data_IF_777186065621
#
_entry.id   IF_777186065621
#
_cell.length_a   1.000
_cell.length_b   1.000
_cell.length_c   1.000
_cell.angle_alpha   90.00
_cell.angle_beta   90.00
_cell.angle_gamma   90.00
#
_symmetry.space_group_name_H-M   'P 1'
#
loop_
_entity.id
_entity.type
_entity.pdbx_description
1 polymer ?
#
# COMPACT_ATOMS: atom_id res chain seq x y z
N UNK A 1 -8.25 2.96 16.21
CA UNK A 1 -8.43 4.06 15.11
C UNK A 1 -8.91 5.82 15.49
N UNK A 2 -10.31 5.66 16.21
CA UNK A 2 -11.09 6.68 16.16
C UNK A 2 -10.46 7.37 17.84
N UNK A 3 -9.29 6.66 18.22
CA UNK A 3 -8.33 7.26 19.43
C UNK A 3 -7.43 7.43 18.82
N UNK A 4 -6.90 7.15 18.17
CA UNK A 4 -5.28 7.79 17.14
C UNK A 4 -5.33 8.99 16.66
N UNK A 5 -6.69 9.07 16.02
CA UNK A 5 -7.13 10.45 15.57
C UNK A 5 -8.12 11.18 16.18
N UNK A 6 -7.89 11.29 17.70
CA UNK A 6 -8.59 11.94 18.72
C UNK A 6 -7.15 13.23 18.77
N UNK A 7 -7.88 14.46 19.45
CA UNK A 7 -6.60 15.73 19.90
C UNK A 7 -6.55 16.28 18.65
N UNK A 8 -7.58 16.83 17.44
CA UNK A 8 -6.64 17.31 16.12
C UNK A 8 -6.08 16.52 15.63
N UNK A 9 -5.78 15.52 15.63
CA UNK A 9 -5.14 14.83 14.63
C UNK A 9 -5.80 14.54 13.17
N UNK A 10 -7.09 14.80 13.05
CA UNK A 10 -7.68 14.80 12.22
C UNK A 10 -7.62 16.36 11.49
N UNK A 11 -6.97 17.32 11.86
CA UNK A 11 -7.86 18.96 11.75
C UNK A 11 -6.63 19.19 10.71
N UNK A 12 -5.14 19.06 11.03
CA UNK A 12 -4.40 19.25 10.32
C UNK A 12 -3.36 18.40 9.77
N UNK A 13 -2.80 17.75 9.10
CA UNK A 13 -1.61 16.67 8.33
C UNK A 13 -1.04 16.14 9.92
N UNK A 14 -0.83 14.69 9.52
CA UNK A 14 -1.40 13.67 8.24
C UNK A 14 -3.28 13.98 8.34
N UNK A 15 -3.70 13.14 7.51
CA UNK A 15 -4.87 13.46 7.44
C UNK A 15 -5.91 12.22 8.53
N UNK A 16 -5.26 12.26 9.87
CA UNK A 16 -5.10 11.16 10.74
C UNK A 16 -4.31 10.14 10.21
N UNK A 17 -4.81 8.83 10.90
CA UNK A 17 -4.09 7.95 10.81
C UNK A 17 -5.00 6.75 9.82
N UNK A 18 -6.32 7.37 9.56
CA UNK A 18 -7.22 6.79 9.16
C UNK A 18 -6.53 7.06 7.80
N UNK A 19 -6.74 8.33 7.53
CA UNK A 19 -6.25 8.63 5.85
C UNK A 19 -5.09 8.22 5.38
N UNK A 20 -4.29 8.27 5.91
CA UNK A 20 -2.96 7.93 5.68
C UNK A 20 -3.12 6.56 5.42
N UNK A 21 -4.08 5.23 5.80
CA UNK A 21 -3.75 3.92 5.39
C UNK A 21 -5.04 3.67 4.21
N UNK A 22 -5.84 4.70 4.36
CA UNK A 22 -6.95 4.03 3.38
C UNK A 22 -6.58 4.13 1.73
N UNK A 23 -6.08 5.19 1.51
CA UNK A 23 -5.51 5.07 0.20
C UNK A 23 -4.36 4.24 0.07
N UNK A 24 -3.65 3.78 0.55
CA UNK A 24 -2.80 2.55 0.03
C UNK A 24 -3.27 1.48 0.54
N UNK A 25 -4.50 1.35 0.62
CA UNK A 25 -5.75 -0.33 0.91
C UNK A 25 -6.59 -0.13 -0.52
N UNK A 26 -6.88 0.83 -0.69
CA UNK A 26 -7.57 1.62 -2.05
C UNK A 26 -6.64 0.83 -3.17
N UNK A 27 -5.80 1.43 -3.09
CA UNK A 27 -4.99 1.21 -4.76
C UNK A 27 -4.50 -0.41 -4.11
N UNK A 28 -4.12 -1.20 -3.16
CA UNK A 28 -4.34 -2.25 -2.86
C UNK A 28 -5.30 -3.36 -3.81
N UNK A 29 -6.07 -2.88 -3.41
CA UNK A 29 -7.52 -3.35 -3.81
C UNK A 29 -8.05 -3.48 -5.62
N UNK A 30 -7.75 -1.94 -5.78
CA UNK A 30 -7.67 -1.75 -7.21
C UNK A 30 -6.52 -2.17 -8.47
N UNK A 31 -5.30 -2.36 -7.62
CA UNK A 31 -4.46 -3.41 -8.32
C UNK A 31 -4.20 -4.51 -8.62
N UNK A 32 -5.27 -5.39 -7.47
CA UNK A 32 -5.84 -6.37 -7.68
C UNK A 32 -6.87 -6.69 -8.28
N UNK A 33 -7.89 -6.20 -8.38
CA UNK A 33 -9.00 -5.80 -9.45
C UNK A 33 -8.66 -5.40 -10.81
N UNK A 34 -7.85 -4.98 -10.97
CA UNK A 34 -6.46 -4.76 -12.00
C UNK A 34 -6.37 -5.98 -12.88
N UNK A 35 -5.63 -6.77 -12.02
CA UNK A 35 -5.09 -7.80 -12.70
C UNK A 35 -6.34 -9.16 -13.24
N UNK A 36 -7.60 -8.90 -12.52
CA UNK A 36 -8.72 -9.62 -12.72
C UNK A 36 -8.98 -9.67 -14.50
N UNK A 37 -8.95 -8.31 -14.83
CA UNK A 37 -9.24 -7.73 -15.70
C UNK A 37 -7.97 -8.21 -16.65
N UNK A 38 -6.66 -8.54 -16.67
CA UNK A 38 -5.95 -8.96 -17.59
C UNK A 38 -5.71 -10.64 -17.83
N UNK A 39 -6.85 -11.47 -16.57
CA UNK A 39 -6.78 -12.38 -16.56
C UNK A 39 -8.12 -12.80 -17.52
N UNK A 40 -8.88 -12.56 -17.15
CA UNK A 40 -10.25 -12.18 -18.63
C UNK A 40 -9.62 -12.12 -20.03
N UNK A 41 -8.74 -11.08 -19.98
CA UNK A 41 -8.56 -10.50 -21.86
C UNK A 41 -7.07 -11.59 -22.21
N UNK A 42 -6.62 -12.17 -21.19
CA UNK A 42 -5.91 -12.94 -21.66
C UNK A 42 -6.41 -14.85 -22.38
N UNK A 43 -7.81 -14.55 -21.50
CA UNK A 43 -8.48 -16.31 -21.71
C UNK A 43 -9.38 -15.82 -22.86
N UNK A 44 -9.73 -14.47 -23.32
CA UNK A 44 -10.34 -14.46 -24.61
C UNK A 44 -9.39 -14.11 -26.06
N UNK A 45 -8.21 -13.83 -25.59
CA UNK A 45 -7.44 -13.50 -26.94
C UNK A 45 -6.80 -14.05 -27.43
N UNK A 46 -6.87 -14.04 -28.82
CA UNK A 46 -6.13 -15.31 -29.49
C UNK A 46 -5.12 -14.86 -30.61
N UNK A 47 -3.45 -14.65 -30.64
CA UNK A 47 -2.67 -15.34 -29.63
C UNK A 47 -2.76 -14.93 -28.46
N UNK A 48 -2.40 -16.17 -27.99
CA UNK A 48 -2.17 -15.68 -26.26
C UNK A 48 -1.24 -14.84 -25.03
N UNK A 49 -1.74 -13.39 -25.03
CA UNK A 49 -1.45 -13.18 -24.18
C UNK A 49 -1.35 -12.87 -22.61
N UNK A 50 -0.26 -13.00 -21.65
CA UNK A 50 -0.78 -13.09 -20.17
C UNK A 50 -0.33 -11.27 -19.67
N UNK A 51 0.08 -10.98 -20.24
CA UNK A 51 0.91 -9.47 -20.57
C UNK A 51 1.74 -9.49 -18.25
N UNK A 52 2.83 -10.79 -18.61
CA UNK A 52 3.03 -10.86 -17.37
C UNK A 52 3.87 -10.07 -16.63
N UNK A 53 4.79 -8.81 -17.25
CA UNK A 53 5.19 -7.98 -16.51
C UNK A 53 3.99 -6.69 -16.00
N UNK A 54 3.27 -6.87 -16.69
CA UNK A 54 2.04 -5.57 -16.32
C UNK A 54 1.15 -6.38 -14.90
N UNK A 55 0.73 -7.53 -15.16
CA UNK A 55 0.36 -8.46 -14.20
C UNK A 55 1.38 -8.11 -13.04
N UNK A 56 2.34 -8.87 -13.37
CA UNK A 56 3.40 -8.67 -11.34
C UNK A 56 3.50 -7.55 -10.84
N UNK A 57 3.65 -6.41 -12.13
CA UNK A 57 3.59 -5.26 -11.28
C UNK A 57 2.53 -4.65 -10.61
N UNK A 58 1.41 -5.40 -10.89
CA UNK A 58 -0.07 -4.91 -10.05
C UNK A 58 -0.11 -5.87 -8.86
N UNK A 59 0.72 -6.78 -9.01
CA UNK A 59 0.73 -7.49 -7.51
C UNK A 59 1.88 -6.69 -6.74
N UNK A 60 2.98 -6.45 -7.44
CA UNK A 60 3.66 -5.41 -6.28
C UNK A 60 3.41 -4.26 -5.78
N UNK A 61 2.49 -3.55 -6.84
CA UNK A 61 1.54 -2.43 -6.32
C UNK A 61 0.08 -2.78 -4.68
N UNK A 62 0.20 -4.23 -4.84
CA UNK A 62 -0.34 -4.37 -3.81
C UNK A 62 -0.03 -4.96 -2.91
N UNK A 63 1.29 -5.54 -3.15
CA UNK A 63 2.01 -6.06 -1.65
C UNK A 63 2.27 -4.60 -0.86
N UNK A 64 2.97 -3.57 -1.61
CA UNK A 64 3.87 -2.47 -1.08
C UNK A 64 2.66 -1.35 -0.99
N UNK A 65 1.72 -1.40 -0.99
CA UNK A 65 0.16 -0.79 -0.69
C UNK A 65 -0.36 -1.22 0.94
N UNK A 66 -0.46 -2.13 0.74
CA UNK A 66 -0.75 -3.64 1.68
C UNK A 66 0.17 -3.25 2.64
N UNK A 67 1.59 -3.81 2.61
CA UNK A 67 2.39 -3.29 3.38
C UNK A 67 2.48 -2.29 4.14
N UNK A 68 2.89 -1.04 3.50
CA UNK A 68 2.36 -0.01 3.97
C UNK A 68 1.05 0.38 5.16
N UNK A 69 0.02 0.09 5.21
CA UNK A 69 -1.21 0.42 5.83
C UNK A 69 -0.78 -0.72 6.70
N UNK A 70 -0.31 -1.90 6.81
CA UNK A 70 0.37 -3.16 7.71
C UNK A 70 1.05 -2.19 8.68
N UNK A 71 2.17 -1.52 8.32
CA UNK A 71 3.28 -1.58 8.79
C UNK A 71 2.87 -0.47 9.84
N UNK A 72 1.90 0.86 9.21
CA UNK A 72 1.93 1.66 10.54
C UNK A 72 0.23 1.21 11.40
N UNK A 73 -0.30 0.12 11.08
CA UNK A 73 -1.41 -0.13 11.92
C UNK A 73 -1.04 -1.76 13.18
N UNK A 74 -0.21 -1.87 12.64
CA UNK A 74 0.54 -3.02 13.42
C UNK A 74 1.11 -2.98 14.88
N UNK A 75 1.59 -1.67 15.39
CA UNK A 75 1.96 -1.34 16.32
C UNK A 75 0.51 -1.32 17.62
N UNK A 76 0.81 -2.12 18.88
CA UNK A 76 -0.67 -1.81 19.83
C UNK A 76 -0.02 -0.11 19.91
N UNK A 77 1.31 0.56 20.75
CA UNK A 77 1.66 1.27 20.87
C UNK A 77 0.98 2.47 19.83
N UNK A 78 0.29 3.88 20.37
CA UNK A 78 -0.55 5.08 19.45
C UNK A 78 0.47 5.49 18.93
N UNK A 79 1.71 6.18 20.21
CA UNK A 79 2.51 7.09 19.54
C UNK A 79 3.20 6.43 18.31
N UNK A 80 3.81 5.27 18.16
CA UNK A 80 4.24 4.32 17.53
C UNK A 80 3.62 4.28 16.05
N UNK A 81 2.37 4.43 16.36
CA UNK A 81 1.51 4.22 14.77
C UNK A 81 1.35 5.78 14.33
N UNK A 82 0.91 6.86 14.96
CA UNK A 82 1.21 8.24 14.49
C UNK A 82 2.66 8.74 13.80
N UNK A 83 3.66 8.11 14.47
CA UNK A 83 4.90 8.64 14.08
C UNK A 83 5.01 7.75 12.73
N UNK A 84 4.98 6.51 12.17
CA UNK A 84 4.39 5.74 11.14
C UNK A 84 3.52 6.78 10.06
N UNK A 85 2.95 7.08 10.53
CA UNK A 85 1.57 7.92 9.62
C UNK A 85 2.62 9.01 9.03
N UNK A 86 2.95 9.65 10.25
CA UNK A 86 3.69 11.11 10.15
C UNK A 86 4.31 11.17 8.94
N UNK A 87 5.26 9.70 9.08
CA UNK A 87 6.51 9.20 8.42
C UNK A 87 6.11 8.83 6.93
N UNK A 88 5.20 8.41 6.97
CA UNK A 88 4.28 8.30 5.46
C UNK A 88 4.02 9.31 4.85
N UNK A 89 3.17 10.34 5.40
CA UNK A 89 2.66 11.09 5.07
C UNK A 89 3.66 12.30 4.44
N UNK A 90 4.52 12.82 5.33
CA UNK A 90 5.99 13.01 5.07
C UNK A 90 6.62 12.80 3.44
N UNK A 91 6.84 11.37 3.12
CA UNK A 91 7.11 10.89 1.84
C UNK A 91 6.43 11.84 0.81
N UNK A 92 5.01 11.60 0.85
CA UNK A 92 4.05 12.15 0.47
C UNK A 92 4.37 13.71 -0.31
N UNK A 93 4.31 14.08 0.50
CA UNK A 93 4.27 16.15 0.92
C UNK A 93 5.40 16.11 0.47
N UNK A 94 6.59 15.68 0.45
CA UNK A 94 8.06 15.87 -0.20
C UNK A 94 7.63 15.98 -1.76
N UNK A 95 7.17 14.87 -2.39
CA UNK A 95 6.71 14.28 -4.20
C UNK A 95 6.23 15.09 -4.56
N UNK A 96 4.82 15.91 -3.62
CA UNK A 96 4.09 16.60 -4.10
C UNK A 96 4.92 18.43 -3.83
N UNK A 97 5.42 18.30 -2.96
CA UNK A 97 6.14 19.97 -2.99
C UNK A 97 7.23 20.13 -4.28
N UNK A 98 7.87 18.55 -4.21
CA UNK A 98 8.87 18.53 -5.48
C UNK A 98 8.37 19.10 -6.90
N UNK A 99 7.25 18.17 -7.11
CA UNK A 99 6.39 18.23 -8.00
C UNK A 99 6.16 20.04 -8.75
N UNK A 100 5.69 20.46 -7.34
CA UNK A 100 5.14 22.32 -7.47
C UNK A 100 5.91 22.69 -8.08
N UNK A 101 7.25 22.85 -7.15
CA UNK A 101 8.94 23.26 -7.86
C UNK A 101 9.25 23.31 -9.14
N UNK A 102 9.45 21.67 -9.25
CA UNK A 102 9.76 21.67 -10.77
C UNK A 102 8.78 21.85 -11.89
N UNK A 103 7.65 22.14 -11.82
CA UNK A 103 6.81 22.59 -11.98
C UNK A 103 6.72 24.51 -12.55
N UNK A 104 6.90 24.75 -11.67
CA UNK A 104 7.56 26.09 -11.09
C UNK A 104 8.46 26.35 -12.30
N UNK A 105 9.61 25.62 -11.90
CA UNK A 105 10.90 26.08 -12.67
C UNK A 105 10.50 25.82 -14.30
N UNK A 106 9.85 24.82 -14.57
CA UNK A 106 9.76 24.68 -15.87
C UNK A 106 8.72 25.72 -16.81
N UNK A 107 8.15 26.24 -15.95
CA UNK A 107 7.14 27.73 -16.36
C UNK A 107 8.59 28.72 -16.29
N UNK A 108 8.85 29.22 -15.34
CA UNK A 108 10.07 30.41 -15.51
C UNK A 108 10.96 30.33 -16.58
N UNK A 109 11.37 29.21 -16.67
CA UNK A 109 12.13 29.25 -17.87
C UNK A 109 11.56 28.86 -19.39
N UNK A 110 9.92 28.57 -19.37
CA UNK A 110 9.74 28.60 -21.03
C UNK A 110 9.37 27.23 -21.48
N UNK A 111 9.93 25.79 -20.46
CA UNK A 111 9.58 24.42 -20.96
C UNK A 111 8.27 24.20 -20.79
N UNK A 112 7.10 25.31 -19.93
CA UNK A 112 6.05 24.72 -20.09
C UNK A 112 5.06 25.64 -19.55
N UNK A 113 4.28 26.17 -20.60
CA UNK A 113 3.06 27.08 -20.43
C UNK A 113 2.16 27.27 -18.95
N UNK A 114 1.68 28.05 -17.93
CA UNK A 114 0.84 27.57 -17.18
C UNK A 114 0.43 29.02 -17.37
N UNK A 115 -1.46 29.00 -17.28
CA UNK A 115 -2.52 30.28 -16.92
C UNK A 115 -1.46 31.14 -16.01
N UNK A 116 -1.54 32.04 -15.78
CA UNK A 116 -1.16 33.35 -14.37
C UNK A 116 -2.38 32.37 -13.32
N UNK A 117 -3.15 32.43 -13.42
CA UNK A 117 -4.15 31.23 -11.91
C UNK A 117 -3.76 30.02 -11.68
N UNK A 118 -3.51 29.49 -12.73
CA UNK A 118 -2.53 28.05 -12.30
C UNK A 118 -1.41 28.05 -11.49
N UNK A 119 -0.67 29.16 -12.05
CA UNK A 119 0.75 29.40 -11.69
C UNK A 119 0.58 29.95 -10.09
N UNK A 120 -0.07 30.76 -9.96
CA UNK A 120 -0.84 31.63 -8.60
C UNK A 120 -1.18 30.20 -7.90
N UNK A 121 -1.87 29.48 -7.81
CA UNK A 121 -2.52 28.42 -7.47
C UNK A 121 -1.16 27.18 -6.78
N UNK A 122 -0.01 27.29 -8.32
CA UNK A 122 0.67 26.47 -8.01
C UNK A 122 1.85 26.74 -6.77
N UNK A 123 2.03 28.04 -7.11
CA UNK A 123 2.83 28.76 -5.95
C UNK A 123 2.42 28.60 -4.44
N UNK A 124 0.89 28.77 -4.46
CA UNK A 124 0.03 28.72 -3.04
C UNK A 124 0.18 27.38 -2.67
N UNK A 125 0.39 26.26 -3.39
CA UNK A 125 0.46 24.75 -3.33
C UNK A 125 1.83 24.21 -2.44
N UNK A 126 2.90 24.93 -2.98
CA UNK A 126 4.17 24.87 -3.01
C UNK A 126 4.52 25.24 -1.35
N UNK A 127 4.16 26.58 -1.33
CA UNK A 127 4.31 27.08 0.21
C UNK A 127 3.84 26.55 1.45
N UNK A 128 2.50 25.93 0.89
CA UNK A 128 1.21 25.41 1.60
C UNK A 128 2.35 23.70 2.09
N UNK A 129 2.39 23.11 0.98
CA UNK A 129 2.95 21.96 1.30
C UNK A 129 4.37 22.39 2.16
N UNK A 130 5.43 23.06 1.98
CA UNK A 130 6.39 23.74 2.67
C UNK A 130 5.83 23.85 4.30
N UNK A 131 5.36 24.59 4.54
CA UNK A 131 4.53 24.39 6.28
C UNK A 131 4.33 23.22 6.52
N UNK A 132 3.51 22.53 5.76
CA UNK A 132 2.79 20.89 5.96
C UNK A 132 4.21 20.03 6.74
N UNK A 133 5.36 19.93 6.06
CA UNK A 133 6.53 19.71 6.56
C UNK A 133 7.09 20.10 7.80
N UNK A 134 7.19 21.25 8.01
CA UNK A 134 7.84 22.34 8.98
C UNK A 134 7.53 21.38 10.19
N UNK A 135 5.21 21.27 10.42
CA UNK A 135 4.69 20.84 11.12
C UNK A 135 5.12 18.89 11.16
N UNK A 136 4.94 18.71 9.89
CA UNK A 136 5.56 17.17 10.28
C UNK A 136 6.85 16.91 11.47
N UNK A 137 8.12 17.64 10.42
CA UNK A 137 8.91 17.10 11.44
C UNK A 137 8.92 17.41 13.14
N UNK A 138 7.87 18.11 13.55
CA UNK A 138 7.82 18.59 14.91
C UNK A 138 7.12 17.04 15.70
N UNK A 139 6.44 16.16 14.58
CA UNK A 139 5.50 14.77 15.16
C UNK A 139 7.14 14.02 15.16
N UNK A 140 8.01 13.92 15.08
CA UNK A 140 9.22 12.70 14.84
C UNK A 140 8.69 11.49 14.17
N UNK A 141 8.57 12.41 12.59
CA UNK A 141 8.39 11.07 11.52
C UNK A 141 9.69 9.85 11.53
N UNK A 142 8.57 8.62 11.40
CA UNK A 142 9.53 6.98 11.47
C UNK A 142 9.90 7.49 9.94
N UNK A 143 10.86 6.23 9.54
CA UNK A 143 11.80 6.45 8.42
C UNK A 143 10.79 5.07 7.37
N UNK A 144 10.03 6.25 6.69
CA UNK A 144 9.32 5.43 5.31
C UNK A 144 9.69 5.09 3.87
N UNK A 145 10.77 5.44 3.90
CA UNK A 145 11.21 5.47 2.14
C UNK A 145 11.66 4.34 2.48
N UNK A 146 11.50 3.25 2.07
CA UNK A 146 12.16 2.04 2.43
C UNK A 146 11.06 0.61 2.21
N UNK A 147 10.21 0.67 0.77
CA UNK A 147 9.21 -0.41 0.62
C UNK A 147 9.60 -1.83 1.05
N UNK A 148 11.07 -2.71 0.39
CA UNK A 148 11.45 -3.53 1.10
C UNK A 148 11.56 -4.12 2.55
N UNK A 149 12.25 -2.90 3.23
CA UNK A 149 11.94 -2.70 4.90
C UNK A 149 10.34 -2.81 5.29
N UNK A 150 9.41 -1.83 4.59
CA UNK A 150 7.98 -2.14 5.20
C UNK A 150 7.73 -3.51 4.25
N UNK A 151 7.60 -4.20 3.15
CA UNK A 151 6.85 -5.49 3.62
C UNK A 151 7.88 -6.56 4.10
N UNK A 152 9.33 -6.06 4.28
CA UNK A 152 9.52 -6.97 5.38
C UNK A 152 8.91 -7.62 6.79
N UNK A 153 8.69 -5.81 7.13
CA UNK A 153 8.02 -5.79 8.62
C UNK A 153 6.56 -6.33 8.72
N UNK A 154 5.92 -5.78 7.43
CA UNK A 154 4.78 -6.63 7.18
C UNK A 154 4.42 -7.73 7.18
N UNK A 155 5.18 -8.77 6.41
CA UNK A 155 5.52 -10.40 6.63
C UNK A 155 5.91 -10.92 7.58
N UNK A 156 6.70 -9.83 8.67
CA UNK A 156 7.14 -10.46 9.66
C UNK A 156 5.69 -10.61 10.93
N UNK A 157 4.67 -9.14 10.82
CA UNK A 157 4.36 -9.36 11.64
C UNK A 157 2.58 -10.44 11.77
N UNK A 158 2.41 -10.80 9.97
CA UNK A 158 1.57 -11.28 9.39
C UNK A 158 1.89 -12.70 10.10
N UNK A 159 3.38 -12.92 10.08
CA UNK A 159 3.74 -14.17 10.02
C UNK A 159 3.62 -14.44 11.98
N UNK A 160 3.83 -13.35 12.59
CA UNK A 160 3.22 -13.62 14.18
C UNK A 160 2.01 -13.51 14.62
N UNK A 161 1.30 -13.16 13.54
CA UNK A 161 -0.04 -12.80 13.66
C UNK A 161 -0.99 -13.56 12.84
N UNK A 162 -0.95 -14.59 12.30
CA UNK A 162 -1.74 -15.38 11.46
C UNK A 162 -2.56 -15.04 11.37
N UNK A 163 -3.48 -14.65 9.98
CA UNK A 163 -4.69 -14.49 9.80
C UNK A 163 -5.30 -15.59 9.79
N UNK A 164 -6.79 -15.79 11.21
CA UNK A 164 -7.58 -16.70 10.68
C UNK A 164 -8.67 -17.53 9.56
N UNK A 165 -8.70 -16.64 9.09
CA UNK A 165 -8.97 -16.57 7.39
C UNK A 165 -8.42 -17.17 6.09
N UNK A 166 -7.07 -17.78 6.44
CA UNK A 166 -6.12 -18.50 5.44
C UNK A 166 -5.67 -19.45 6.41
N UNK A 167 -6.53 -20.07 7.24
CA UNK A 167 -6.27 -21.40 8.02
C UNK A 167 -6.24 -22.82 6.90
N UNK A 168 -6.63 -22.75 5.96
CA UNK A 168 -6.93 -23.71 4.36
C UNK A 168 -5.46 -23.49 4.21
N UNK A 169 -4.80 -22.52 3.89
CA UNK A 169 -3.62 -22.34 3.11
C UNK A 169 -2.55 -22.16 4.17
N UNK A 170 -2.57 -22.80 5.12
CA UNK A 170 -1.39 -22.84 6.82
C UNK A 170 -0.51 -23.89 6.27
N UNK A 171 0.47 -23.84 5.34
CA UNK A 171 1.60 -24.82 5.62
C UNK A 171 2.86 -23.99 4.60
N UNK A 172 2.86 -22.94 4.72
CA UNK A 172 3.80 -21.98 4.15
C UNK A 172 4.64 -21.18 5.32
N UNK A 173 6.35 -21.03 4.99
CA UNK A 173 6.67 -19.71 5.70
C UNK A 173 5.90 -18.50 5.12
N UNK A 174 5.43 -17.63 5.20
CA UNK A 174 5.37 -16.73 4.84
C UNK A 174 6.15 -15.75 4.87
N UNK A 175 7.07 -15.34 5.59
CA UNK A 175 8.26 -14.41 5.90
C UNK A 175 9.48 -14.70 4.28
N UNK A 176 9.22 -15.92 3.86
CA UNK A 176 10.16 -16.36 2.98
C UNK A 176 9.48 -16.14 2.18
N UNK A 177 8.24 -16.72 1.39
CA UNK A 177 6.98 -16.29 0.53
C UNK A 177 7.02 -14.69 -0.36
N UNK A 178 7.02 -13.93 1.46
CA UNK A 178 6.86 -12.50 1.09
C UNK A 178 7.94 -11.88 0.55
N UNK A 179 8.94 -12.13 0.91
CA UNK A 179 10.61 -11.54 -0.09
C UNK A 179 10.65 -12.30 -0.91
N UNK A 180 10.75 -13.73 -1.01
CA UNK A 180 10.36 -14.31 -2.71
C UNK A 180 9.68 -13.39 -4.09
N UNK A 181 8.33 -13.80 -3.17
CA UNK A 181 7.54 -13.22 -4.04
C UNK A 181 7.62 -11.27 -4.75
N UNK A 182 8.24 -11.00 -3.42
CA UNK A 182 8.38 -9.10 -3.45
C UNK A 182 10.00 -9.04 -4.45
N UNK A 183 10.83 -9.82 -4.75
CA UNK A 183 11.98 -9.64 -5.61
C UNK A 183 11.18 -10.30 -6.88
N UNK A 184 10.91 -11.48 -7.21
CA UNK A 184 10.16 -11.53 -8.61
C UNK A 184 9.35 -10.48 -9.06
N UNK A 185 8.35 -9.87 -8.48
CA UNK A 185 7.31 -8.80 -8.89
C UNK A 185 8.26 -7.61 -9.18
N UNK A 186 9.06 -7.43 -8.06
CA UNK A 186 10.14 -5.76 -8.03
C UNK A 186 11.28 -6.04 -9.55
N UNK A 187 11.31 -7.60 -9.83
CA UNK A 187 12.05 -7.16 -11.03
C UNK A 187 12.03 -7.29 -11.97
N UNK A 188 9.86 -7.38 -12.33
CA UNK A 188 9.54 -7.27 -13.95
C UNK A 188 9.12 -5.50 -13.83
N UNK A 189 8.85 -4.79 -12.83
CA UNK A 189 8.70 -3.57 -12.46
C UNK A 189 10.05 -2.88 -12.77
N UNK A 190 11.36 -3.36 -12.60
CA UNK A 190 12.93 -2.59 -13.04
C UNK A 190 13.00 -3.32 -14.26
N UNK A 191 12.33 -3.98 -14.78
CA UNK A 191 13.06 -4.72 -16.48
C UNK A 191 13.97 -5.60 -15.93
N UNK A 192 14.06 -6.40 -15.00
CA UNK A 192 15.06 -7.27 -14.73
C UNK A 192 15.01 -8.48 -15.46
N UNK A 193 15.52 -9.09 -15.99
CA UNK A 193 15.58 -10.41 -16.89
C UNK A 193 15.46 -11.64 -16.31
N UNK A 194 15.89 -11.58 -15.06
CA UNK A 194 16.75 -12.75 -14.10
C UNK A 194 15.19 -13.96 -13.86
N UNK A 195 13.88 -13.68 -13.43
CA UNK A 195 13.16 -14.71 -12.78
C UNK A 195 13.21 -15.21 -14.31
N UNK A 196 12.44 -14.66 -15.59
CA UNK A 196 12.58 -15.39 -16.65
C UNK A 196 13.65 -16.68 -16.68
N UNK A 197 14.98 -16.41 -16.43
CA UNK A 197 15.81 -17.41 -16.22
C UNK A 197 15.63 -18.61 -15.31
N UNK A 198 14.91 -18.12 -14.60
CA UNK A 198 14.28 -19.37 -13.18
C UNK A 198 13.85 -20.14 -14.15
N UNK A 199 12.54 -20.40 -15.10
CA UNK A 199 11.84 -20.64 -15.31
C UNK A 199 12.67 -21.75 -16.74
N UNK A 200 12.06 -22.98 -16.23
CA UNK A 200 12.14 -24.15 -17.31
C UNK A 200 11.64 -24.15 -18.54
N UNK A 201 10.06 -23.42 -18.78
CA UNK A 201 9.30 -23.42 -19.70
C UNK A 201 8.47 -22.30 -19.75
N UNK A 202 7.65 -21.44 -20.46
CA UNK A 202 7.21 -20.72 -20.45
C UNK A 202 5.86 -20.74 -19.77
N UNK A 203 5.36 -22.12 -19.91
CA UNK A 203 4.12 -22.30 -18.98
C UNK A 203 4.38 -22.44 -17.34
N UNK A 204 6.06 -22.34 -17.11
CA UNK A 204 5.95 -22.41 -15.48
C UNK A 204 5.80 -20.53 -14.96
N UNK A 205 5.57 -19.50 -15.94
CA UNK A 205 5.50 -17.85 -15.62
C UNK A 205 3.79 -17.93 -15.00
N UNK A 206 3.28 -19.04 -14.97
CA UNK A 206 1.89 -19.06 -14.76
C UNK A 206 2.12 -19.54 -13.24
N UNK A 207 2.88 -20.47 -12.83
CA UNK A 207 2.89 -20.61 -11.28
C UNK A 207 3.48 -19.40 -10.75
N UNK A 208 4.90 -18.48 -11.30
CA UNK A 208 5.18 -17.35 -10.82
C UNK A 208 3.71 -16.25 -11.01
N UNK A 209 3.00 -16.05 -11.64
CA UNK A 209 1.51 -15.15 -11.81
C UNK A 209 0.59 -15.52 -10.47
N UNK A 210 0.62 -17.16 -10.54
CA UNK A 210 -0.48 -17.77 -9.58
C UNK A 210 -0.05 -17.45 -7.99
N UNK A 211 0.83 -17.35 -7.63
CA UNK A 211 2.00 -17.24 -6.25
C UNK A 211 1.95 -15.80 -6.17
N UNK A 212 2.53 -14.69 -7.32
CA UNK A 212 2.59 -13.24 -6.88
C UNK A 212 1.12 -12.57 -6.19
N UNK A 213 -0.27 -13.49 -6.57
CA UNK A 213 -1.81 -12.53 -6.71
C UNK A 213 -2.00 -13.52 -5.43
N UNK A 214 -1.53 -14.81 -4.88
CA UNK A 214 -2.06 -15.15 -3.56
C UNK A 214 -1.46 -14.04 -2.45
N UNK A 215 0.16 -14.15 -2.94
CA UNK A 215 0.98 -13.18 -2.21
C UNK A 215 -0.03 -11.65 -1.91
N UNK A 216 -0.16 -11.26 -2.94
CA UNK A 216 -0.82 -10.28 -3.06
C UNK A 216 -2.40 -9.71 -2.25
N UNK A 217 -3.11 -11.02 -2.58
CA UNK A 217 -4.68 -11.19 -1.94
C UNK A 217 -4.48 -11.20 -0.31
N UNK A 218 -3.57 -12.31 0.00
CA UNK A 218 -3.58 -12.22 1.54
C UNK A 218 -2.62 -11.11 2.13
N UNK A 219 -2.02 -10.24 1.43
CA UNK A 219 -1.11 -9.15 2.36
C UNK A 219 -2.22 -7.84 2.37
N UNK A 220 -3.10 -7.88 0.85
CA UNK A 220 -4.65 -6.62 1.07
C UNK A 220 -5.34 -7.01 1.81
N UNK A 221 -5.91 -8.48 2.52
CA UNK A 221 -7.02 -9.10 3.22
C UNK A 221 -6.39 -8.69 4.59
N UNK A 222 -5.20 -8.95 4.94
CA UNK A 222 -4.27 -8.59 6.43
C UNK A 222 -4.63 -7.14 6.48
N UNK A 223 -4.29 -6.17 5.70
CA UNK A 223 -4.13 -5.12 5.93
C UNK A 223 -5.87 -4.35 5.84
N UNK A 224 -6.90 -4.53 4.99
CA UNK A 224 -8.35 -4.42 4.93
C UNK A 224 -8.86 -4.78 6.71
N UNK A 225 -8.28 -6.07 7.01
CA UNK A 225 -8.69 -6.73 8.79
C UNK A 225 -8.38 -5.79 9.49
N UNK A 226 -6.90 -5.47 9.72
CA UNK A 226 -6.42 -4.58 10.43
C UNK A 226 -7.14 -3.56 10.54
N UNK A 227 -7.74 -2.65 9.35
CA UNK A 227 -8.22 -1.51 9.58
C UNK A 227 -9.66 -1.53 9.98
N UNK A 228 -10.16 -2.85 9.93
CA UNK A 228 -11.43 -3.00 9.98
C UNK A 228 -11.86 -3.34 11.74
N UNK A 229 -10.69 -4.40 11.94
CA UNK A 229 -10.16 -4.53 13.59
C UNK A 229 -10.05 -2.94 14.45
N UNK A 230 -9.73 -1.42 13.56
CA UNK A 230 -9.25 -1.16 14.56
C UNK A 230 -10.39 0.76 14.52
N UNK A 231 -11.23 0.63 13.31
CA UNK A 231 -11.68 1.43 12.85
C UNK A 231 -13.70 1.46 13.12
N UNK A 232 -14.10 -0.19 13.40
CA UNK A 232 -15.44 -0.80 13.55
C UNK A 232 -15.69 -0.78 14.87
N UNK A 233 -16.68 0.28 15.56
CA UNK A 233 -17.16 -0.70 16.51
C UNK A 233 -18.14 -2.13 16.41
N UNK A 234 -17.93 -2.77 17.67
CA UNK A 234 -18.23 -3.86 17.26
C UNK A 234 -19.99 -4.27 17.22
N UNK A 235 -20.26 -2.65 18.41
CA UNK A 235 -21.69 -2.54 18.50
C UNK A 235 -22.29 -1.80 17.60
N UNK A 236 -21.87 -1.12 16.69
CA UNK A 236 -22.06 -0.55 15.57
C UNK A 236 -22.81 -0.78 14.41
N UNK A 237 -23.67 -0.11 13.98
CA UNK A 237 -25.13 -0.24 12.87
C UNK A 237 -24.61 -0.25 11.52
N UNK A 238 -22.96 -0.49 11.15
CA UNK A 238 -22.53 -0.04 9.95
C UNK A 238 -22.37 -1.50 9.20
N UNK A 239 -22.76 -1.27 7.93
CA UNK A 239 -22.86 -2.34 7.15
C UNK A 239 -21.45 -2.89 6.65
N UNK A 240 -20.90 -3.43 6.55
CA UNK A 240 -19.57 -4.83 6.28
C UNK A 240 -19.80 -4.40 5.00
N UNK A 241 -18.67 -3.73 4.25
CA UNK A 241 -18.46 -4.47 2.80
C UNK A 241 -17.46 -5.09 2.34
N UNK A 242 -16.99 -5.72 3.22
CA UNK A 242 -15.63 -6.45 3.22
C UNK A 242 -16.39 -8.00 2.89
N UNK A 243 -15.64 -9.05 2.50
CA UNK A 243 -15.78 -10.54 2.39
C UNK A 243 -15.83 -11.33 3.70
N UNK A 244 -17.26 -11.59 3.91
CA UNK A 244 -17.45 -12.27 5.24
C UNK A 244 -16.65 -13.32 5.80
N UNK A 245 -16.01 -14.01 5.20
CA UNK A 245 -14.58 -14.74 5.99
C UNK A 245 -13.63 -13.88 6.23
N UNK A 246 -13.50 -12.85 5.94
CA UNK A 246 -12.66 -12.10 6.87
C UNK A 246 -12.90 -11.32 8.15
N UNK A 247 -14.03 -11.70 8.74
CA UNK A 247 -14.67 -11.32 9.84
C UNK A 247 -14.09 -12.14 11.04
N UNK A 248 -13.56 -13.69 11.00
CA UNK A 248 -12.90 -14.30 11.94
C UNK A 248 -11.72 -13.75 12.65
N UNK A 249 -10.99 -12.94 11.46
CA UNK A 249 -9.47 -12.82 11.38
C UNK A 249 -9.69 -10.90 11.89
N UNK A 250 -10.47 -10.03 11.27
CA UNK A 250 -11.28 -9.17 12.19
C UNK A 250 -11.32 -8.74 13.67
N UNK A 251 -12.09 -10.31 14.18
CA UNK A 251 -12.89 -10.49 15.58
C UNK A 251 -11.64 -10.28 16.61
N UNK A 252 -11.05 -11.43 15.93
CA UNK A 252 -9.47 -12.01 16.32
C UNK A 252 -8.32 -10.45 16.66
N UNK A 253 -8.14 -10.09 15.89
CA UNK A 253 -7.47 -8.65 15.66
C UNK A 253 -8.03 -7.73 16.74
N UNK A 254 -9.01 -7.21 16.79
CA UNK A 254 -9.78 -6.16 17.33
C UNK A 254 -8.94 -6.53 18.98
N UNK A 255 -9.18 -7.87 19.10
CA UNK A 255 -8.97 -8.19 20.66
C UNK A 255 -7.51 -7.11 20.72
N UNK A 256 -6.69 -6.71 20.30
CA UNK A 256 -5.44 -6.12 20.45
C UNK A 256 -5.18 -4.69 20.43
N UNK A 257 -6.53 -4.13 20.49
CA UNK A 257 -6.05 -2.54 20.22
C UNK A 257 -7.94 -1.83 21.24
#
# INVERSE_FOLDING_TARGET
MAKDNADGYYEKIPEGLSGTVMYPIMNAIDAIASTRALVVQAKADAPFNHHPAAFLSLCRTAVECSAQAIWIMSSEDRDARRKRAAGLAKVGIEHAREWHGEAQNAHDNGLRTMSDEAYAQNKHRFEFHTKELEVLETLEPANARQYSEMVRKAANWIAANPPKHTSDVAGVHYQTVSKLGYRVCSSFTHGHAWPIHLLGNPMESFGMMADSINLALINTECALSLYEAQSTDPNGSRTNYYPERLQVTIDDWRTRY
#
